data_IF_092108489051
#
_entry.id   IF_092108489051
#
_cell.length_a   1.000
_cell.length_b   1.000
_cell.length_c   1.000
_cell.angle_alpha   90.00
_cell.angle_beta   90.00
_cell.angle_gamma   90.00
#
_symmetry.space_group_name_H-M   'P 1'
#
loop_
_entity.id
_entity.type
_entity.pdbx_description
1 polymer ?
#
# COMPACT_ATOMS: atom_id res chain seq x y z
N UNK A 1 -35.95 -2.32 2.73
CA UNK A 1 -35.67 -4.59 2.72
C UNK A 1 -34.00 -3.90 1.96
N UNK A 2 -33.42 -4.45 3.17
CA UNK A 2 -31.45 -4.19 3.52
C UNK A 2 -31.20 -5.12 2.09
N UNK A 3 -30.27 -4.93 1.67
CA UNK A 3 -29.39 -5.93 0.53
C UNK A 3 -28.11 -5.98 1.41
N UNK A 4 -27.95 -5.53 2.32
CA UNK A 4 -26.73 -6.08 3.12
C UNK A 4 -26.47 -7.25 3.44
N UNK A 5 -27.78 -8.51 3.24
CA UNK A 5 -27.66 -10.10 4.11
C UNK A 5 -27.34 -10.50 2.94
N UNK A 6 -27.18 -10.86 1.62
CA UNK A 6 -27.16 -11.23 0.53
C UNK A 6 -25.56 -11.35 0.53
N UNK A 7 -24.86 -10.47 0.66
CA UNK A 7 -23.32 -10.83 0.15
C UNK A 7 -22.36 -11.29 0.85
N UNK A 8 -22.55 -11.69 2.26
CA UNK A 8 -22.00 -12.61 2.90
C UNK A 8 -21.94 -14.20 2.14
N UNK A 9 -23.01 -14.49 1.68
CA UNK A 9 -23.31 -15.83 1.05
C UNK A 9 -22.33 -15.97 -0.12
N UNK A 10 -22.17 -14.93 -0.95
CA UNK A 10 -21.20 -14.71 -1.81
C UNK A 10 -19.87 -15.53 -1.59
N UNK A 11 -19.09 -14.67 -0.76
CA UNK A 11 -17.82 -14.99 -0.40
C UNK A 11 -17.22 -16.24 0.16
N UNK A 12 -18.21 -16.94 0.47
CA UNK A 12 -18.31 -18.41 1.26
C UNK A 12 -18.39 -19.06 -0.04
N UNK A 13 -19.16 -18.59 -0.79
CA UNK A 13 -19.49 -19.88 -2.40
C UNK A 13 -18.47 -19.95 -2.96
N UNK A 14 -17.19 -18.69 -2.88
CA UNK A 14 -16.15 -18.89 -4.70
C UNK A 14 -15.15 -19.87 -3.55
N UNK A 15 -15.06 -19.78 -2.35
CA UNK A 15 -13.88 -20.25 -1.14
C UNK A 15 -14.52 -21.75 -1.43
N UNK A 16 -15.91 -22.12 -1.55
CA UNK A 16 -16.72 -23.61 -1.86
C UNK A 16 -16.34 -24.11 -3.20
N UNK A 17 -16.19 -23.62 -4.45
CA UNK A 17 -16.06 -23.82 -5.75
C UNK A 17 -14.52 -24.63 -6.02
N UNK A 18 -13.31 -24.38 -4.57
CA UNK A 18 -12.53 -25.20 -5.39
C UNK A 18 -12.57 -26.49 -4.59
N UNK A 19 -12.75 -27.40 -5.66
CA UNK A 19 -12.72 -28.67 -5.76
C UNK A 19 -12.99 -29.79 -4.85
N UNK A 20 -13.59 -31.44 -4.60
CA UNK A 20 -13.90 -31.90 -3.96
C UNK A 20 -12.13 -32.14 -2.60
N UNK A 21 -11.60 -31.50 -1.94
CA UNK A 21 -11.18 -31.63 -1.19
C UNK A 21 -11.32 -32.95 -0.13
N UNK A 22 -10.85 -33.80 -0.53
CA UNK A 22 -11.38 -34.80 0.63
C UNK A 22 -10.61 -34.20 1.83
N UNK A 23 -11.03 -35.14 3.34
CA UNK A 23 -11.13 -34.61 4.51
C UNK A 23 -10.02 -33.74 5.56
N UNK A 24 -9.39 -32.89 4.14
CA UNK A 24 -7.87 -32.11 4.92
C UNK A 24 -8.55 -31.13 5.57
N UNK A 25 -7.50 -30.67 6.60
CA UNK A 25 -8.43 -29.29 7.27
C UNK A 25 -7.95 -28.24 6.57
N UNK A 26 -8.35 -27.29 6.83
CA UNK A 26 -8.12 -25.62 6.61
C UNK A 26 -6.84 -25.39 6.48
N UNK A 27 -5.79 -26.18 7.37
CA UNK A 27 -4.65 -25.89 7.67
C UNK A 27 -3.54 -26.73 6.13
N UNK A 28 -4.26 -27.75 5.91
CA UNK A 28 -3.44 -28.53 4.08
C UNK A 28 -3.53 -27.95 3.18
N UNK A 29 -4.39 -27.22 3.02
CA UNK A 29 -4.90 -26.07 1.87
C UNK A 29 -3.26 -25.51 1.26
N UNK A 30 -2.74 -25.31 0.34
CA UNK A 30 -1.96 -25.18 -0.52
C UNK A 30 -1.96 -24.50 -1.82
N UNK A 31 -2.80 -23.59 -1.84
CA UNK A 31 -3.79 -22.88 -3.05
C UNK A 31 -2.80 -22.59 -3.76
N UNK A 32 -2.44 -23.19 -4.96
CA UNK A 32 -1.62 -22.16 -6.24
C UNK A 32 -2.38 -21.28 -7.24
N UNK A 33 -2.17 -19.93 -7.53
CA UNK A 33 -2.90 -19.44 -8.92
C UNK A 33 -3.73 -20.20 -9.80
N UNK A 34 -4.57 -20.18 -10.33
CA UNK A 34 -5.16 -20.66 -11.79
C UNK A 34 -4.63 -20.44 -12.56
N UNK A 35 -3.86 -21.94 -13.43
CA UNK A 35 -2.94 -21.08 -14.86
C UNK A 35 -3.46 -22.31 -15.80
N UNK A 36 -3.51 -21.94 -16.63
CA UNK A 36 -3.61 -22.35 -17.88
C UNK A 36 -2.37 -22.28 -19.08
N UNK A 37 -2.13 -23.42 -19.94
CA UNK A 37 -1.38 -23.03 -20.77
C UNK A 37 -1.90 -23.43 -22.15
N UNK A 38 -1.82 -22.22 -23.17
CA UNK A 38 -2.75 -22.33 -24.64
C UNK A 38 -1.50 -21.76 -25.58
N UNK A 39 -1.31 -22.52 -26.51
CA UNK A 39 -0.19 -22.15 -27.76
C UNK A 39 1.13 -21.48 -27.53
N UNK A 40 1.81 -21.97 -26.04
CA UNK A 40 2.84 -21.24 -25.59
C UNK A 40 2.83 -20.23 -24.92
N UNK A 41 1.12 -19.71 -24.61
CA UNK A 41 1.10 -18.46 -23.65
C UNK A 41 0.84 -19.20 -22.63
N UNK A 42 1.11 -18.80 -21.32
CA UNK A 42 0.55 -18.76 -19.96
C UNK A 42 -0.26 -17.77 -19.32
N UNK A 43 -1.49 -18.36 -19.41
CA UNK A 43 -2.53 -17.30 -18.06
C UNK A 43 -2.96 -17.79 -16.57
N UNK A 44 -2.54 -17.03 -15.86
CA UNK A 44 -2.69 -17.15 -14.63
C UNK A 44 -3.73 -16.12 -14.06
N UNK A 45 -4.35 -16.57 -12.58
CA UNK A 45 -5.15 -15.85 -12.15
C UNK A 45 -4.79 -16.22 -10.48
N UNK A 46 -3.96 -15.36 -10.14
CA UNK A 46 -4.23 -15.22 -8.27
C UNK A 46 -5.28 -14.29 -8.28
N UNK A 47 -5.49 -13.77 -6.57
CA UNK A 47 -5.95 -12.66 -5.84
C UNK A 47 -5.83 -12.68 -4.66
N UNK A 48 -6.19 -11.68 -3.92
CA UNK A 48 -5.96 -10.87 -2.40
C UNK A 48 -7.27 -10.66 -2.14
N UNK A 49 -8.02 -11.33 -0.82
CA UNK A 49 -9.09 -10.89 -0.09
C UNK A 49 -8.88 -10.81 1.12
N UNK A 50 -9.70 -9.62 1.35
CA UNK A 50 -9.23 -9.38 2.97
C UNK A 50 -10.11 -8.92 3.87
N UNK A 51 -10.69 -9.29 5.24
CA UNK A 51 -12.01 -9.02 5.97
C UNK A 51 -11.31 -8.71 7.44
N UNK A 52 -11.76 -7.17 7.60
CA UNK A 52 -11.50 -6.81 8.44
C UNK A 52 -12.85 -6.15 9.52
N UNK A 53 -12.95 -6.66 10.63
CA UNK A 53 -13.46 -6.23 12.01
C UNK A 53 -13.42 -5.26 12.71
N UNK A 54 -13.58 -4.41 12.93
CA UNK A 54 -12.81 -2.87 13.90
C UNK A 54 -13.68 -2.40 15.28
N UNK A 55 -13.42 -2.22 16.07
CA UNK A 55 -13.84 -1.66 16.73
C UNK A 55 -13.30 0.19 17.50
N UNK A 56 -13.53 1.13 16.54
CA UNK A 56 -12.67 2.21 16.72
C UNK A 56 -13.01 3.10 18.22
N UNK A 57 -12.40 3.82 18.65
CA UNK A 57 -12.65 4.78 19.35
C UNK A 57 -12.21 6.37 19.29
N UNK A 58 -12.58 7.25 19.45
CA UNK A 58 -12.13 8.35 19.11
C UNK A 58 -12.48 9.70 20.28
N UNK A 59 -11.71 10.89 20.27
CA UNK A 59 -11.59 11.48 21.39
C UNK A 59 -12.81 12.28 21.63
N UNK A 60 -13.40 12.78 20.00
CA UNK A 60 -14.33 13.19 19.62
C UNK A 60 -15.83 12.83 19.22
N UNK A 61 -15.84 11.67 19.25
CA UNK A 61 -17.02 10.59 18.97
C UNK A 61 -17.36 9.48 19.76
N UNK A 62 -18.55 8.67 19.67
CA UNK A 62 -18.66 7.75 19.93
C UNK A 62 -18.16 6.72 19.44
N UNK A 63 -17.49 5.18 20.07
CA UNK A 63 -17.09 4.30 19.42
C UNK A 63 -17.62 4.02 18.36
N UNK A 64 -16.69 3.43 17.24
CA UNK A 64 -17.45 2.75 16.43
C UNK A 64 -17.20 1.08 15.99
N UNK A 65 -18.28 0.54 15.62
CA UNK A 65 -17.75 -0.90 15.40
C UNK A 65 -18.47 -1.02 13.99
N UNK A 66 -17.00 -1.53 13.14
CA UNK A 66 -17.85 -1.77 11.09
C UNK A 66 -16.52 -3.01 10.62
N UNK A 67 -16.81 -2.98 9.61
CA UNK A 67 -15.93 -4.10 8.64
C UNK A 67 -15.82 -3.73 7.64
N UNK A 68 -14.68 -4.17 7.07
CA UNK A 68 -14.52 -3.90 5.56
C UNK A 68 -14.44 -4.94 4.92
N UNK A 69 -14.06 -5.16 3.71
CA UNK A 69 -13.88 -5.97 2.78
C UNK A 69 -13.26 -6.21 1.58
N UNK A 70 -11.96 -5.95 1.16
CA UNK A 70 -11.86 -6.56 -0.28
C UNK A 70 -11.54 -7.42 -1.13
N UNK A 71 -11.77 -7.22 -2.14
CA UNK A 71 -11.31 -8.61 -3.56
C UNK A 71 -10.37 -8.17 -4.25
N UNK A 72 -9.20 -8.51 -4.59
CA UNK A 72 -8.39 -7.89 -5.59
C UNK A 72 -8.03 -9.82 -6.69
N UNK A 73 -7.96 -9.53 -7.74
CA UNK A 73 -7.75 -10.43 -8.90
C UNK A 73 -6.80 -10.00 -9.72
N UNK A 74 -5.54 -10.89 -9.51
CA UNK A 74 -4.15 -10.49 -10.59
C UNK A 74 -4.45 -11.63 -11.29
N UNK A 75 -4.51 -11.12 -13.01
CA UNK A 75 -4.82 -11.96 -13.77
C UNK A 75 -3.12 -11.23 -14.66
N UNK A 76 -2.42 -12.46 -15.30
CA UNK A 76 -1.29 -12.17 -15.69
C UNK A 76 -1.64 -13.29 -16.65
N UNK A 77 -1.03 -12.73 -18.23
CA UNK A 77 -1.04 -13.18 -19.36
C UNK A 77 0.48 -13.35 -19.32
N UNK A 78 1.36 -14.36 -19.79
CA UNK A 78 2.88 -14.43 -20.71
C UNK A 78 3.15 -15.04 -21.53
N UNK A 79 4.24 -14.88 -22.56
CA UNK A 79 4.95 -16.26 -23.22
C UNK A 79 5.98 -16.20 -23.25
N UNK A 80 6.83 -17.00 -22.72
CA UNK A 80 8.52 -17.22 -22.65
C UNK A 80 9.10 -17.06 -24.61
N UNK A 81 9.48 -16.35 -24.90
CA UNK A 81 10.48 -16.33 -26.40
C UNK A 81 11.44 -17.50 -26.49
N UNK A 82 11.46 -18.07 -27.78
CA UNK A 82 12.57 -18.70 -28.29
C UNK A 82 14.05 -18.24 -27.65
N UNK A 83 14.58 -16.83 -27.13
CA UNK A 83 15.17 -16.03 -26.85
C UNK A 83 15.86 -15.38 -25.28
N UNK A 84 14.71 -15.91 -24.78
CA UNK A 84 14.78 -16.31 -23.45
C UNK A 84 13.90 -14.91 -22.72
N UNK A 85 13.09 -13.96 -23.92
CA UNK A 85 12.38 -13.21 -23.34
C UNK A 85 11.19 -13.48 -22.92
N UNK A 86 10.88 -13.00 -21.65
CA UNK A 86 9.51 -13.17 -21.23
C UNK A 86 8.44 -11.84 -21.61
N UNK A 87 7.30 -11.83 -22.04
CA UNK A 87 6.51 -10.66 -22.71
C UNK A 87 4.98 -11.31 -22.11
N UNK A 88 4.29 -9.96 -21.82
CA UNK A 88 2.99 -10.26 -21.42
C UNK A 88 2.28 -9.10 -20.55
N UNK A 89 1.23 -9.21 -20.08
CA UNK A 89 0.10 -8.14 -20.09
C UNK A 89 0.17 -8.79 -17.97
N UNK A 90 0.06 -7.51 -16.83
CA UNK A 90 -0.52 -8.24 -15.87
C UNK A 90 -1.73 -6.81 -15.37
N UNK A 91 -2.64 -7.62 -14.56
CA UNK A 91 -3.50 -6.69 -14.44
C UNK A 91 -3.47 -6.34 -12.71
N UNK A 92 -4.13 -5.82 -11.72
CA UNK A 92 -4.64 -5.76 -10.80
C UNK A 92 -5.81 -5.27 -10.65
N UNK A 93 -7.17 -6.46 -10.56
CA UNK A 93 -8.91 -6.12 -11.04
C UNK A 93 -9.30 -5.72 -9.10
N UNK A 94 -9.57 -4.51 -9.04
CA UNK A 94 -10.94 -4.49 -8.13
C UNK A 94 -12.07 -5.28 -8.11
N UNK A 95 -12.49 -6.27 -7.51
CA UNK A 95 -13.84 -6.95 -8.44
C UNK A 95 -14.34 -6.43 -6.68
N UNK A 96 -14.00 -6.11 -5.68
CA UNK A 96 -14.62 -5.71 -4.21
C UNK A 96 -13.97 -5.01 -3.57
N UNK A 97 -14.25 -3.61 -2.95
CA UNK A 97 -13.74 -3.19 -2.04
C UNK A 97 -14.81 -2.40 -0.88
N UNK A 98 -15.09 -2.84 0.07
CA UNK A 98 -16.01 -1.47 0.48
C UNK A 98 -15.14 -0.47 1.18
N UNK A 99 -15.84 0.79 0.65
CA UNK A 99 -15.53 1.85 0.79
C UNK A 99 -15.91 2.37 1.78
N UNK A 100 -14.98 2.49 3.19
CA UNK A 100 -14.65 2.66 4.52
C UNK A 100 -14.07 4.23 3.98
N UNK A 101 -12.83 4.05 3.31
CA UNK A 101 -12.37 5.61 3.06
C UNK A 101 -12.83 6.26 1.86
N UNK A 102 -13.36 7.55 2.35
CA UNK A 102 -13.85 8.33 0.82
C UNK A 102 -13.13 8.38 -0.19
N UNK A 103 -13.30 7.77 -1.20
CA UNK A 103 -12.43 8.05 -2.50
C UNK A 103 -11.52 7.83 -3.25
N UNK A 104 -10.77 8.46 -2.58
CA UNK A 104 -9.03 9.04 -3.08
C UNK A 104 -8.19 8.11 -3.39
N UNK A 105 -9.02 6.50 -3.86
CA UNK A 105 -7.89 5.84 -4.47
C UNK A 105 -8.81 4.59 -5.66
N UNK A 106 -9.74 5.50 -5.95
CA UNK A 106 -10.40 4.86 -7.16
C UNK A 106 -11.36 3.81 -7.25
N UNK A 107 -12.40 4.01 -7.06
CA UNK A 107 -13.56 3.42 -7.68
C UNK A 107 -12.98 2.36 -9.20
N UNK A 108 -11.77 2.52 -9.34
CA UNK A 108 -11.15 1.83 -10.62
C UNK A 108 -11.23 0.38 -10.76
N UNK A 109 -12.15 -0.15 -11.25
CA UNK A 109 -11.95 -1.42 -11.55
C UNK A 109 -10.85 -2.30 -12.13
N UNK A 110 -10.00 -1.37 -12.33
CA UNK A 110 -8.28 -1.74 -12.57
C UNK A 110 -7.69 -0.66 -11.67
N UNK A 111 -7.01 -1.74 -10.94
CA UNK A 111 -6.42 -0.45 -10.02
C UNK A 111 -4.94 -0.66 -10.90
N UNK A 112 -4.16 -1.31 -11.68
CA UNK A 112 -3.29 -1.84 -12.10
C UNK A 112 -3.74 -2.32 -13.15
N UNK A 113 -3.12 -2.02 -14.76
CA UNK A 113 -2.94 -2.51 -15.89
C UNK A 113 -1.63 -2.05 -16.88
N UNK A 114 -0.47 -2.74 -17.19
CA UNK A 114 0.63 -2.76 -17.63
C UNK A 114 1.49 -4.15 -18.65
N UNK A 115 1.45 -3.56 -19.41
CA UNK A 115 2.43 -4.53 -20.25
C UNK A 115 3.73 -4.41 -19.91
N UNK A 116 4.73 -5.58 -20.66
CA UNK A 116 5.71 -5.77 -19.61
C UNK A 116 7.00 -7.06 -20.65
N UNK A 117 8.00 -6.41 -20.39
CA UNK A 117 9.10 -7.13 -21.28
C UNK A 117 9.97 -7.56 -19.94
N UNK A 118 10.56 -8.74 -19.68
CA UNK A 118 11.59 -9.19 -19.02
C UNK A 118 12.86 -9.65 -19.70
N UNK A 119 14.07 -9.43 -19.60
CA UNK A 119 15.23 -9.72 -20.16
C UNK A 119 16.07 -10.08 -19.39
N UNK A 120 17.44 -10.89 -20.22
CA UNK A 120 18.43 -11.13 -18.80
C UNK A 120 19.03 -9.27 -18.91
N UNK A 121 18.83 -8.19 -19.32
CA UNK A 121 19.26 -6.67 -19.27
C UNK A 121 18.61 -6.28 -18.47
N UNK A 122 17.14 -6.72 -17.94
CA UNK A 122 16.52 -6.20 -16.91
C UNK A 122 14.83 -6.36 -17.34
N UNK A 123 13.91 -5.29 -16.78
CA UNK A 123 12.57 -5.68 -17.31
C UNK A 123 12.04 -3.89 -17.11
N UNK A 124 11.42 -4.28 -18.29
CA UNK A 124 10.59 -2.77 -18.77
C UNK A 124 8.69 -3.13 -18.58
N UNK A 125 8.30 -1.94 -18.01
CA UNK A 125 6.77 -2.12 -18.17
C UNK A 125 6.31 -0.59 -18.56
N UNK A 126 4.90 -0.70 -19.27
CA UNK A 126 4.20 0.01 -19.77
C UNK A 126 3.17 0.03 -19.13
N UNK A 127 1.94 1.26 -18.93
CA UNK A 127 1.24 1.10 -18.32
C UNK A 127 0.71 1.70 -16.90
N UNK A 128 -0.68 1.54 -16.25
CA UNK A 128 -0.95 1.72 -14.85
C UNK A 128 -0.64 0.69 -14.29
N UNK A 129 0.38 1.33 -13.24
CA UNK A 129 1.25 0.78 -12.44
C UNK A 129 2.18 1.71 -11.06
N UNK A 130 2.40 1.06 -10.39
CA UNK A 130 2.80 2.39 -9.34
C UNK A 130 4.81 2.68 -9.44
N UNK A 131 5.31 3.25 -9.12
CA UNK A 131 6.19 4.46 -9.56
C UNK A 131 7.59 3.06 -8.94
N UNK A 132 8.89 3.45 -9.97
CA UNK A 132 9.96 2.85 -9.17
C UNK A 132 9.86 2.70 -7.93
N UNK A 133 10.45 4.14 -7.10
CA UNK A 133 10.47 4.25 -5.64
C UNK A 133 9.40 3.84 -4.99
N UNK A 134 7.93 3.60 -5.51
CA UNK A 134 7.17 2.68 -4.48
C UNK A 134 7.56 1.67 -4.32
N UNK A 135 7.68 0.73 -5.82
CA UNK A 135 7.52 -1.05 -5.95
C UNK A 135 8.76 -1.34 -5.46
N UNK A 136 10.27 -1.02 -5.15
CA UNK A 136 11.34 -0.80 -4.90
C UNK A 136 11.01 -0.78 -3.49
N UNK A 137 10.63 -0.18 -2.81
CA UNK A 137 10.72 0.45 -1.09
C UNK A 137 10.54 -0.49 -0.10
N UNK A 138 11.70 -0.26 1.19
CA UNK A 138 11.72 -1.33 1.78
C UNK A 138 11.71 -0.52 3.22
N UNK A 139 10.28 -0.51 4.13
CA UNK A 139 9.53 0.32 5.02
C UNK A 139 10.11 -0.18 5.97
N UNK A 140 10.08 -1.41 6.44
CA UNK A 140 10.12 -2.34 7.38
C UNK A 140 9.28 -4.16 7.74
N UNK A 141 9.43 -4.52 8.31
CA UNK A 141 8.84 -5.56 8.63
C UNK A 141 6.83 -5.47 9.17
N UNK A 142 6.25 -5.93 8.42
CA UNK A 142 4.66 -5.79 8.85
C UNK A 142 4.04 -7.02 9.41
N UNK A 143 2.65 -7.29 9.68
CA UNK A 143 2.19 -8.58 10.22
C UNK A 143 1.04 -8.47 10.05
N UNK A 144 0.04 -7.13 9.94
CA UNK A 144 -1.47 -6.49 9.30
C UNK A 144 -0.78 -5.88 8.29
N UNK A 145 -0.39 -6.40 6.96
CA UNK A 145 0.13 -5.47 5.67
C UNK A 145 -0.86 -4.38 5.18
N UNK A 146 -1.82 -4.48 5.00
CA UNK A 146 -3.16 -4.13 4.41
C UNK A 146 -3.58 -3.06 5.69
N UNK A 147 -3.22 -2.89 6.63
CA UNK A 147 -4.01 -1.99 7.69
C UNK A 147 -2.89 -1.93 8.61
N UNK A 148 -1.98 -1.47 8.14
CA UNK A 148 -0.33 -1.26 9.04
C UNK A 148 -0.54 0.19 9.11
N UNK A 149 0.03 0.64 10.29
CA UNK A 149 -0.10 2.07 10.70
C UNK A 149 0.65 3.53 9.62
N UNK A 150 1.55 2.99 8.96
CA UNK A 150 2.03 3.44 7.60
C UNK A 150 1.41 3.33 6.64
N UNK A 151 0.25 2.91 6.27
CA UNK A 151 -0.93 2.58 5.73
C UNK A 151 -2.11 3.48 5.09
N UNK A 152 -1.97 4.38 4.34
CA UNK A 152 -3.05 5.48 3.72
C UNK A 152 -4.65 4.65 3.98
N UNK A 153 -4.52 3.21 3.71
CA UNK A 153 -5.97 2.68 3.70
C UNK A 153 -6.34 2.62 4.80
N UNK A 154 -5.63 3.21 5.58
CA UNK A 154 -5.92 2.85 7.56
C UNK A 154 -7.67 3.99 7.85
N UNK A 155 -8.96 3.38 7.70
CA UNK A 155 -9.66 3.95 7.17
C UNK A 155 -10.99 3.62 8.58
N UNK A 156 -10.52 3.20 9.24
CA UNK A 156 -11.20 2.66 10.92
C UNK A 156 -11.62 4.25 11.19
N UNK A 157 -11.02 5.35 11.04
CA UNK A 157 -10.96 6.68 12.30
C UNK A 157 -11.88 7.43 10.92
N UNK A 158 -13.19 7.91 11.46
CA UNK A 158 -14.08 8.94 10.98
C UNK A 158 -14.21 10.56 11.38
N UNK A 159 -14.34 11.43 10.77
CA UNK A 159 -14.60 12.88 10.82
C UNK A 159 -16.23 12.63 11.80
N UNK A 160 -16.30 12.87 13.09
CA UNK A 160 -17.35 13.06 13.65
C UNK A 160 -18.24 13.95 12.86
N UNK A 161 -18.01 15.20 12.19
CA UNK A 161 -18.93 15.77 12.17
C UNK A 161 -19.56 15.53 9.94
N UNK A 162 -18.24 15.29 9.80
CA UNK A 162 -19.13 14.66 8.13
C UNK A 162 -19.44 13.38 7.99
N UNK A 163 -18.65 12.60 8.61
CA UNK A 163 -19.17 10.71 9.03
C UNK A 163 -17.31 10.45 7.71
N UNK A 164 -17.12 11.32 7.19
CA UNK A 164 -16.04 10.81 6.14
C UNK A 164 -15.30 10.26 6.59
N UNK A 165 -14.07 9.31 5.68
CA UNK A 165 -13.31 8.30 6.59
C UNK A 165 -12.24 9.50 7.18
N UNK A 166 -11.19 9.65 7.99
CA UNK A 166 -10.02 10.70 8.12
C UNK A 166 -8.72 10.35 7.33
N UNK A 167 -8.62 11.10 6.31
CA UNK A 167 -7.72 10.75 5.26
C UNK A 167 -6.28 11.44 5.76
N UNK A 168 -5.94 11.63 6.74
CA UNK A 168 -4.72 12.40 6.72
C UNK A 168 -4.06 11.70 7.47
N UNK A 169 -3.57 10.44 6.87
CA UNK A 169 -2.72 9.47 7.27
C UNK A 169 -1.25 9.79 6.22
N UNK A 170 -1.29 10.82 5.71
CA UNK A 170 0.09 11.00 5.21
C UNK A 170 1.58 11.43 6.30
N UNK A 171 1.37 12.21 7.38
CA UNK A 171 2.22 12.47 8.11
C UNK A 171 2.39 11.04 8.93
N UNK A 172 2.08 9.95 8.56
CA UNK A 172 2.70 8.73 9.19
C UNK A 172 3.14 7.90 7.88
N UNK A 173 3.08 8.20 6.40
CA UNK A 173 3.57 7.12 5.63
C UNK A 173 5.19 7.30 5.17
N UNK A 174 5.16 6.31 5.32
CA UNK A 174 6.59 6.06 5.35
C UNK A 174 7.33 5.40 3.85
N UNK A 175 6.63 5.98 2.85
CA UNK A 175 7.12 5.59 1.01
C UNK A 175 6.72 6.42 0.34
N UNK A 176 7.65 6.71 -0.22
CA UNK A 176 7.42 7.44 -2.23
C UNK A 176 6.47 6.89 -2.77
N UNK A 177 5.08 7.38 -2.65
CA UNK A 177 4.08 6.96 -3.78
C UNK A 177 3.55 8.31 -4.34
N UNK A 178 3.96 9.33 -4.84
CA UNK A 178 3.75 10.49 -5.54
C UNK A 178 2.94 9.99 -6.69
N UNK A 179 3.29 8.96 -7.78
CA UNK A 179 2.90 8.73 -8.91
C UNK A 179 1.74 7.70 -8.80
N UNK A 180 1.50 7.08 -7.96
CA UNK A 180 -0.08 6.28 -7.38
C UNK A 180 0.31 5.20 -8.79
N UNK A 181 -0.64 4.98 -9.21
CA UNK A 181 -1.25 4.12 -10.61
C UNK A 181 -1.20 4.75 -11.88
N UNK A 182 -0.64 5.82 -11.88
CA UNK A 182 -1.25 6.45 -13.40
C UNK A 182 0.29 5.69 -14.03
N UNK A 183 -0.72 5.86 -15.51
CA UNK A 183 0.48 5.16 -16.68
C UNK A 183 2.00 5.82 -16.93
N UNK A 184 2.99 5.07 -16.83
CA UNK A 184 3.67 5.34 -16.72
C UNK A 184 4.86 4.03 -17.33
N UNK A 185 6.13 4.66 -18.15
CA UNK A 185 6.97 3.70 -18.41
C UNK A 185 7.97 3.25 -17.16
N UNK A 186 8.36 2.06 -17.20
CA UNK A 186 9.17 2.03 -16.02
C UNK A 186 10.51 1.12 -16.51
N UNK A 187 11.30 1.02 -15.98
CA UNK A 187 12.82 -0.08 -16.22
C UNK A 187 13.30 -0.13 -14.65
N UNK A 188 13.62 -1.42 -14.70
CA UNK A 188 14.29 -2.09 -13.47
C UNK A 188 15.35 -2.89 -14.44
N UNK A 189 16.88 -2.61 -13.28
CA UNK A 189 17.85 -3.28 -13.73
C UNK A 189 17.84 -5.05 -13.39
N UNK A 190 18.57 -5.94 -13.84
CA UNK A 190 19.24 -7.36 -13.18
C UNK A 190 19.44 -6.62 -12.11
N UNK A 191 19.08 -7.43 -10.77
CA UNK A 191 19.91 -7.69 -9.50
C UNK A 191 21.43 -8.25 -9.92
N UNK A 192 22.23 -7.18 -9.38
CA UNK A 192 24.12 -7.21 -9.84
C UNK A 192 24.65 -7.19 -8.37
N UNK A 193 25.15 -8.11 -7.79
CA UNK A 193 25.62 -8.10 -6.61
C UNK A 193 24.74 -7.58 -4.86
N UNK A 194 23.32 -8.11 -5.50
CA UNK A 194 22.55 -7.61 -4.02
C UNK A 194 21.74 -6.37 -4.85
N UNK A 195 22.58 -5.55 -5.44
CA UNK A 195 21.72 -4.48 -5.79
C UNK A 195 20.96 -4.38 -7.20
N UNK A 196 19.80 -3.09 -7.05
CA UNK A 196 18.78 -3.38 -8.21
C UNK A 196 18.32 -1.74 -8.55
N UNK A 197 18.43 -0.97 -9.58
CA UNK A 197 17.77 0.44 -9.90
C UNK A 197 16.80 0.20 -10.58
N UNK A 198 15.96 1.38 -10.24
CA UNK A 198 14.73 1.58 -11.18
C UNK A 198 14.36 3.08 -11.11
N UNK A 199 13.59 3.13 -12.89
CA UNK A 199 13.19 4.28 -12.63
C UNK A 199 12.24 4.40 -13.26
N UNK A 200 10.86 5.19 -13.25
CA UNK A 200 9.87 5.31 -13.94
C UNK A 200 9.66 6.86 -14.59
N UNK A 201 9.14 6.75 -15.85
CA UNK A 201 8.50 8.22 -16.03
C UNK A 201 6.91 8.20 -16.00
N UNK A 202 6.44 9.16 -15.28
CA UNK A 202 5.19 9.56 -15.64
C UNK A 202 4.84 10.77 -16.12
N UNK A 203 4.26 10.90 -17.32
CA UNK A 203 3.63 12.03 -18.05
C UNK A 203 3.00 13.27 -17.34
N UNK A 204 1.92 12.80 -17.10
CA UNK A 204 1.07 13.81 -15.94
C UNK A 204 0.24 12.65 -15.20
N UNK A 205 -0.51 13.16 -14.08
CA UNK A 205 -1.34 12.76 -13.01
C UNK A 205 -2.39 13.00 -13.37
N UNK A 206 -3.00 11.82 -13.73
CA UNK A 206 -4.72 12.14 -14.57
C UNK A 206 -5.77 11.22 -12.99
N UNK A 207 -6.68 11.78 -13.31
CA UNK A 207 -8.09 11.67 -12.33
C UNK A 207 -8.90 9.99 -13.27
N UNK A 208 -9.17 9.14 -12.77
CA UNK A 208 -9.69 8.26 -13.50
C UNK A 208 -8.90 7.79 -14.96
N UNK A 209 -8.14 7.29 -15.15
CA UNK A 209 -6.95 7.15 -16.11
C UNK A 209 -7.84 5.46 -16.58
N UNK A 210 -7.72 5.33 -18.13
CA UNK A 210 -8.13 4.49 -19.03
C UNK A 210 -7.23 3.10 -18.03
N UNK A 211 -7.80 2.34 -18.25
CA UNK A 211 -6.53 0.38 -18.74
C UNK A 211 -5.73 0.82 -19.77
N UNK A 212 -4.27 0.76 -18.93
CA UNK A 212 -2.77 1.09 -20.02
C UNK A 212 -2.72 2.11 -20.25
N UNK A 213 -3.96 3.34 -20.46
CA UNK A 213 -3.18 4.48 -20.53
C UNK A 213 -4.00 5.58 -19.42
N UNK A 214 -2.59 6.79 -19.07
CA UNK A 214 -3.39 7.81 -18.71
C UNK A 214 -4.54 8.53 -19.48
N UNK A 215 -5.64 8.46 -20.06
CA UNK A 215 -6.64 9.43 -20.57
C UNK A 215 -8.18 10.04 -20.05
N UNK A 216 -7.58 9.91 -18.69
CA UNK A 216 -8.60 10.43 -17.72
C UNK A 216 -7.94 11.90 -17.80
N UNK A 217 -9.05 13.40 -17.24
CA UNK A 217 -8.56 14.66 -17.54
C UNK A 217 -7.84 15.05 -16.54
N UNK A 218 -6.98 15.86 -17.24
CA UNK A 218 -5.63 16.40 -16.19
C UNK A 218 -6.02 17.14 -14.90
N UNK A 219 -5.53 16.83 -13.79
CA UNK A 219 -6.18 17.98 -12.72
C UNK A 219 -5.41 18.87 -12.66
N UNK A 220 -5.82 20.41 -13.03
CA UNK A 220 -5.03 21.58 -12.63
C UNK A 220 -4.65 21.17 -11.40
N UNK A 221 -3.60 22.23 -11.13
CA UNK A 221 -2.56 22.34 -10.01
C UNK A 221 -1.66 20.80 -9.93
N UNK A 222 -2.04 19.87 -10.59
CA UNK A 222 -1.37 18.82 -10.38
C UNK A 222 0.15 18.48 -11.08
N UNK A 223 1.21 17.96 -10.72
CA UNK A 223 2.59 17.71 -11.00
C UNK A 223 2.63 16.99 -12.66
N UNK A 224 3.02 17.16 -13.32
CA UNK A 224 3.84 16.31 -14.44
C UNK A 224 5.08 16.00 -15.17
N UNK A 225 5.32 15.60 -15.92
CA UNK A 225 6.66 15.11 -15.94
C UNK A 225 7.37 14.50 -14.95
N UNK A 226 6.16 13.78 -14.09
CA UNK A 226 7.05 12.97 -13.00
C UNK A 226 8.59 11.67 -13.40
N UNK A 227 9.62 12.04 -12.49
CA UNK A 227 10.20 10.61 -12.34
C UNK A 227 10.27 10.06 -10.99
N UNK A 228 10.46 9.21 -10.84
CA UNK A 228 10.59 8.09 -10.05
C UNK A 228 11.59 7.87 -10.57
N UNK A 229 12.75 7.46 -9.33
CA UNK A 229 14.31 6.74 -8.86
C UNK A 229 14.22 5.92 -7.87
N UNK A 230 14.55 4.99 -8.21
CA UNK A 230 15.39 3.91 -6.90
C UNK A 230 16.43 3.30 -6.87
N UNK A 231 16.55 2.66 -5.44
CA UNK A 231 17.78 1.61 -5.30
C UNK A 231 17.73 0.82 -4.48
N UNK A 232 17.34 -0.52 -4.55
CA UNK A 232 17.62 -1.13 -3.20
C UNK A 232 19.13 -2.22 -3.49
N UNK A 233 19.32 -2.88 -2.13
CA UNK A 233 20.48 -3.77 -1.96
C UNK A 233 19.51 -4.75 -1.00
N UNK A 234 19.73 -6.25 -1.35
CA UNK A 234 19.59 -7.26 -0.54
C UNK A 234 21.17 -8.26 -0.39
N UNK A 235 21.36 -8.44 0.17
CA UNK A 235 22.28 -9.20 0.48
C UNK A 235 22.15 -9.89 1.93
N UNK A 236 22.74 -11.48 2.01
CA UNK A 236 22.50 -12.24 3.16
C UNK A 236 24.03 -12.35 3.94
N UNK A 237 24.02 -12.62 4.74
CA UNK A 237 25.22 -12.66 5.66
C UNK A 237 25.47 -13.40 6.87
N UNK A 238 25.84 -15.39 6.53
CA UNK A 238 25.61 -15.92 7.33
C UNK A 238 23.72 -16.26 7.75
N UNK A 239 23.64 -16.04 9.12
CA UNK A 239 22.17 -15.79 9.33
C UNK A 239 21.60 -14.70 9.78
N UNK A 240 21.85 -13.69 8.70
CA UNK A 240 21.75 -12.09 8.59
C UNK A 240 21.06 -12.06 7.20
N UNK A 241 19.82 -11.30 6.94
CA UNK A 241 19.51 -11.01 5.72
C UNK A 241 19.40 -9.29 5.66
N UNK A 242 19.92 -8.54 4.93
CA UNK A 242 19.90 -7.20 5.13
C UNK A 242 19.07 -6.86 3.61
N UNK A 243 18.01 -6.15 3.51
CA UNK A 243 17.75 -5.00 2.88
C UNK A 243 17.87 -3.63 3.05
N UNK A 244 18.29 -3.12 1.99
CA UNK A 244 18.39 -1.45 2.11
C UNK A 244 17.68 -0.43 1.00
N UNK A 245 17.53 0.36 0.65
CA UNK A 245 16.35 1.30 0.39
C UNK A 245 16.51 2.61 0.18
N UNK A 246 16.66 3.33 -1.29
CA UNK A 246 16.23 4.63 -1.19
C UNK A 246 15.41 5.04 -2.66
N UNK A 247 14.91 6.07 -2.29
CA UNK A 247 13.71 6.40 -3.56
C UNK A 247 13.08 7.64 -3.43
N UNK A 248 13.01 7.93 -4.64
CA UNK A 248 12.67 9.33 -4.47
C UNK A 248 12.12 9.73 -5.79
N UNK A 249 10.92 10.83 -5.57
CA UNK A 249 9.95 11.34 -6.86
C UNK A 249 10.01 13.02 -7.11
N UNK A 250 10.28 13.16 -7.99
CA UNK A 250 10.28 14.73 -8.56
C UNK A 250 9.38 14.72 -9.67
N UNK A 251 8.44 15.89 -9.59
CA UNK A 251 7.45 16.36 -10.54
C UNK A 251 7.66 17.89 -10.95
N UNK A 252 7.31 18.33 -12.43
CA UNK A 252 6.84 19.66 -12.11
C UNK A 252 5.50 20.11 -12.39
N UNK A 253 5.51 21.32 -11.55
CA UNK A 253 4.00 21.99 -11.92
C UNK A 253 4.05 22.97 -12.94
N UNK A 254 3.06 21.89 -13.59
CA UNK A 254 2.93 22.59 -14.96
C UNK A 254 2.26 24.20 -15.01
N UNK A 255 1.27 23.74 -14.07
CA UNK A 255 0.47 25.17 -14.28
C UNK A 255 0.75 26.76 -13.42
N UNK A 256 2.03 26.27 -13.36
CA UNK A 256 2.84 27.26 -12.38
C UNK A 256 1.89 28.03 -11.30
N UNK A 257 0.67 27.59 -10.73
CA UNK A 257 -0.24 27.79 -10.04
C UNK A 257 0.72 28.99 -8.62
N UNK A 258 0.32 29.91 -8.48
CA UNK A 258 1.06 31.07 -7.40
C UNK A 258 0.97 29.84 -5.78
N UNK A 259 2.33 29.48 -5.04
CA UNK A 259 2.02 28.97 -3.85
C UNK A 259 2.24 27.52 -4.23
N UNK A 260 2.22 26.95 -5.40
CA UNK A 260 2.57 25.13 -5.55
C UNK A 260 3.95 25.17 -6.34
N UNK A 261 4.58 24.77 -5.76
CA UNK A 261 5.83 24.59 -6.19
C UNK A 261 6.51 23.05 -6.94
N UNK A 262 6.82 22.85 -7.78
CA UNK A 262 7.44 21.53 -8.14
C UNK A 262 7.40 20.18 -6.56
N UNK A 263 7.19 19.07 -7.52
CA UNK A 263 6.67 18.19 -6.57
C UNK A 263 8.91 17.54 -6.27
N UNK A 264 9.06 17.41 -4.91
CA UNK A 264 10.16 16.64 -4.64
C UNK A 264 9.63 15.71 -3.13
N UNK A 265 9.86 14.56 -3.39
CA UNK A 265 9.64 13.57 -2.46
C UNK A 265 10.37 12.32 -2.25
N UNK A 266 11.18 11.95 -1.10
CA UNK A 266 12.30 10.64 -0.77
C UNK A 266 11.94 10.04 -0.06
N UNK A 267 12.14 8.95 0.19
CA UNK A 267 12.59 8.29 1.21
C UNK A 267 13.64 7.41 1.27
N UNK A 268 14.43 6.90 2.39
CA UNK A 268 15.26 5.62 2.81
C UNK A 268 14.70 4.88 3.70
N UNK A 269 15.05 3.62 3.63
CA UNK A 269 14.58 2.03 4.32
C UNK A 269 15.04 1.44 4.48
N UNK A 270 14.92 0.24 5.20
CA UNK A 270 15.90 -1.00 5.07
C UNK A 270 14.99 -2.12 6.21
N UNK A 271 15.92 -3.21 5.98
CA UNK A 271 14.65 -3.91 6.64
C UNK A 271 15.98 -5.23 6.71
N UNK A 272 16.46 -6.00 8.62
CA UNK A 272 17.33 -6.61 9.27
C UNK A 272 16.62 -8.01 9.80
N UNK A 273 16.57 -8.88 8.77
CA UNK A 273 16.34 -10.40 8.96
C UNK A 273 16.83 -10.84 10.23
N UNK A 274 17.02 -11.96 11.27
CA UNK A 274 17.80 -12.29 11.79
C UNK A 274 17.15 -14.39 12.40
N UNK A 275 17.69 -14.66 11.79
CA UNK A 275 17.47 -16.24 11.79
C UNK A 275 17.84 -16.63 12.93
N UNK A 276 17.11 -17.31 14.06
CA UNK A 276 17.08 -17.72 15.23
C UNK A 276 17.16 -18.94 15.58
N UNK A 277 17.23 -19.65 14.23
CA UNK A 277 16.75 -21.14 14.23
C UNK A 277 15.22 -21.31 14.30
N UNK A 278 14.36 -21.70 15.23
CA UNK A 278 13.15 -22.18 15.38
C UNK A 278 12.06 -20.75 14.94
N UNK A 279 12.50 -19.11 14.52
CA UNK A 279 11.84 -18.26 14.72
C UNK A 279 13.02 -17.09 13.98
N UNK A 280 12.28 -16.46 13.40
CA UNK A 280 13.27 -14.93 12.65
C UNK A 280 12.86 -14.16 13.28
N UNK A 281 13.96 -12.91 13.34
CA UNK A 281 13.60 -11.87 13.92
C UNK A 281 13.55 -10.45 13.03
N UNK A 282 12.83 -10.12 12.71
CA UNK A 282 12.88 -9.07 11.25
C UNK A 282 12.89 -7.77 11.85
N UNK A 283 13.93 -6.45 11.95
CA UNK A 283 13.70 -5.34 12.46
C UNK A 283 13.82 -4.04 11.13
N UNK A 284 13.16 -3.27 11.05
CA UNK A 284 13.22 -2.15 9.86
C UNK A 284 12.59 -0.91 10.11
N UNK A 285 12.46 -0.01 9.17
CA UNK A 285 12.14 1.31 9.33
C UNK A 285 12.17 2.12 7.81
N UNK A 286 11.54 3.03 8.14
CA UNK A 286 12.18 4.10 6.65
C UNK A 286 11.91 5.31 7.40
N UNK A 287 12.55 6.24 6.70
CA UNK A 287 12.16 7.97 7.08
C UNK A 287 12.26 8.62 5.53
N UNK A 288 11.13 9.40 5.65
CA UNK A 288 10.16 9.90 4.23
C UNK A 288 10.31 11.28 4.79
N UNK A 289 10.62 12.06 3.06
CA UNK A 289 10.02 13.46 3.37
C UNK A 289 9.74 13.64 1.98
N UNK A 290 8.60 14.73 1.99
CA UNK A 290 8.30 15.16 0.75
C UNK A 290 7.74 17.15 1.40
N UNK A 291 8.18 17.26 0.17
CA UNK A 291 6.80 18.80 0.08
C UNK A 291 6.35 18.74 0.12
N UNK A 292 4.85 18.43 -0.09
CA UNK A 292 3.44 17.72 -0.02
C UNK A 292 2.85 18.21 -1.24
N UNK A 293 3.21 18.51 -2.76
CA UNK A 293 2.47 18.38 -3.54
C UNK A 293 2.43 16.94 -4.48
N UNK A 294 2.24 15.86 -3.64
CA UNK A 294 1.54 14.89 -4.02
C UNK A 294 0.43 14.65 -4.27
N UNK A 295 -0.88 15.76 -3.86
CA UNK A 295 -1.95 15.65 -3.11
C UNK A 295 -2.68 16.39 -3.76
N UNK A 296 -4.34 16.46 -4.33
CA UNK A 296 -5.18 16.63 -4.63
C UNK A 296 -5.29 18.22 -3.66
N UNK A 297 -4.95 19.48 -4.39
CA UNK A 297 -5.08 21.17 -3.64
C UNK A 297 -6.29 21.11 -3.08
N UNK A 298 -7.49 20.32 -3.85
CA UNK A 298 -8.54 20.37 -2.59
C UNK A 298 -8.60 19.90 -1.43
N UNK A 299 -7.51 18.98 -0.85
CA UNK A 299 -6.91 18.42 0.13
C UNK A 299 -6.41 19.39 0.73
N UNK A 300 -7.02 20.34 1.99
CA UNK A 300 -6.65 21.41 2.47
C UNK A 300 -5.68 20.85 4.00
N UNK A 301 -5.26 19.46 3.59
CA UNK A 301 -4.20 18.49 4.95
C UNK A 301 -2.74 18.43 3.68
N UNK A 302 -2.92 18.90 2.31
CA UNK A 302 -2.26 18.11 1.64
C UNK A 302 -1.06 18.95 1.27
N UNK A 303 -0.72 20.07 1.91
CA UNK A 303 0.32 21.50 1.23
C UNK A 303 0.99 21.59 2.40
N UNK A 304 2.14 21.32 2.56
CA UNK A 304 3.15 21.45 3.21
C UNK A 304 4.16 20.66 3.39
N UNK A 305 5.24 20.53 4.06
CA UNK A 305 6.77 19.40 3.85
C UNK A 305 6.30 18.80 4.99
N UNK A 306 6.45 17.98 3.91
CA UNK A 306 6.41 16.32 5.69
C UNK A 306 7.15 15.45 5.98
N UNK A 307 7.65 15.47 7.20
CA UNK A 307 8.90 14.61 7.69
C UNK A 307 8.31 13.40 8.29
N UNK A 308 8.00 11.90 8.10
CA UNK A 308 8.24 10.85 8.71
C UNK A 308 8.86 9.79 9.23
N UNK A 309 9.29 9.28 10.04
CA UNK A 309 10.01 8.47 10.50
C UNK A 309 9.17 6.94 10.83
N UNK A 310 9.45 5.93 10.73
CA UNK A 310 8.45 4.45 10.60
C UNK A 310 9.55 3.63 11.29
N UNK A 311 9.32 2.91 12.53
CA UNK A 311 10.03 1.70 13.40
C UNK A 311 9.22 0.42 12.73
N UNK A 312 9.38 -0.51 12.63
CA UNK A 312 8.77 -1.87 13.05
C UNK A 312 9.54 -3.07 13.27
N UNK A 313 8.92 -3.99 13.77
CA UNK A 313 9.99 -5.11 14.80
C UNK A 313 8.71 -6.38 14.01
N UNK A 314 9.57 -7.54 13.56
CA UNK A 314 8.30 -9.16 13.48
C UNK A 314 8.91 -9.76 13.92
N UNK A 315 8.27 -10.62 14.72
CA UNK A 315 8.71 -11.82 15.18
C UNK A 315 7.83 -13.17 14.32
N UNK A 316 8.69 -14.13 13.86
CA UNK A 316 8.06 -15.26 13.12
C UNK A 316 8.14 -16.62 13.97
N UNK A 317 7.41 -17.13 14.36
CA UNK A 317 7.68 -18.61 15.32
C UNK A 317 6.77 -19.54 15.17
N UNK A 318 7.04 -20.25 13.94
CA UNK A 318 6.33 -21.61 13.52
C UNK A 318 5.17 -20.14 12.86
N UNK A 319 3.64 -20.71 13.10
CA UNK A 319 2.85 -19.83 12.16
C UNK A 319 2.14 -18.65 13.06
N UNK A 320 3.13 -18.41 14.12
CA UNK A 320 3.24 -17.55 14.92
C UNK A 320 3.48 -16.11 14.15
N UNK A 321 3.18 -14.63 14.57
CA UNK A 321 3.73 -13.71 13.93
C UNK A 321 3.39 -12.56 15.24
N UNK A 322 4.44 -12.31 15.35
CA UNK A 322 3.99 -10.74 16.09
C UNK A 322 4.87 -9.67 15.95
N UNK A 323 4.19 -8.56 15.65
CA UNK A 323 4.95 -7.50 15.39
C UNK A 323 4.39 -6.16 16.05
N UNK A 324 5.11 -5.19 15.97
CA UNK A 324 5.13 -4.01 16.53
C UNK A 324 5.90 -2.87 15.84
N UNK A 325 4.70 -1.63 15.40
CA UNK A 325 4.90 -0.83 14.73
C UNK A 325 4.80 0.11 15.22
N UNK A 326 5.61 2.17 15.07
CA UNK A 326 5.46 2.98 15.54
C UNK A 326 5.70 4.21 14.06
N UNK A 327 5.34 5.01 14.24
CA UNK A 327 5.31 5.96 13.28
C UNK A 327 5.05 7.44 13.59
N UNK A 328 5.47 8.19 13.42
CA UNK A 328 5.86 9.71 13.99
C UNK A 328 6.00 10.53 12.56
N UNK A 329 5.54 11.69 12.23
CA UNK A 329 5.40 12.51 11.35
C UNK A 329 5.29 14.11 11.67
N UNK A 330 5.56 14.88 10.87
CA UNK A 330 5.09 16.61 10.90
C UNK A 330 4.81 16.84 9.26
N UNK A 331 3.60 17.45 8.80
CA UNK A 331 3.14 17.93 8.34
C UNK A 331 3.26 19.57 8.72
N UNK A 332 3.97 20.30 7.86
CA UNK A 332 3.99 21.59 7.89
C UNK A 332 2.75 22.31 6.94
N UNK A 333 1.94 23.58 7.58
CA UNK A 333 0.99 23.95 6.75
C UNK A 333 1.45 24.91 6.05
N UNK A 334 0.59 24.99 4.61
CA UNK A 334 0.54 26.11 4.27
C UNK A 334 0.46 27.80 4.95
N UNK A 335 1.09 29.15 4.34
CA UNK A 335 0.23 30.07 5.75
C UNK A 335 -0.71 30.05 6.13
N UNK A 336 -2.15 29.13 6.21
CA UNK A 336 -3.46 29.30 6.99
C UNK A 336 -3.52 28.63 7.28
N UNK A 337 -2.79 27.22 7.46
CA UNK A 337 -3.30 26.02 8.14
C UNK A 337 -1.80 25.94 9.20
N UNK A 338 -2.12 25.44 10.15
CA UNK A 338 -1.27 25.58 11.68
C UNK A 338 -0.42 23.84 11.53
N UNK A 339 1.29 23.87 11.66
CA UNK A 339 1.36 22.40 11.69
C UNK A 339 0.91 21.63 12.50
N UNK A 340 0.67 20.26 11.76
CA UNK A 340 0.56 19.27 12.20
C UNK A 340 1.25 18.20 12.71
N UNK A 341 1.14 17.41 14.02
CA UNK A 341 2.27 16.38 14.44
C UNK A 341 1.73 14.81 14.59
N UNK A 342 2.01 14.01 13.96
CA UNK A 342 1.32 12.26 14.03
C UNK A 342 2.08 11.77 14.66
N UNK A 343 1.45 10.69 15.48
CA UNK A 343 2.03 10.04 16.17
C UNK A 343 1.12 8.63 16.06
N UNK A 344 1.58 7.46 16.04
CA UNK A 344 1.02 6.31 15.39
C UNK A 344 1.71 4.99 16.30
N UNK A 345 1.17 4.17 16.88
CA UNK A 345 1.58 2.76 17.33
C UNK A 345 0.56 1.65 16.74
N UNK A 346 1.08 0.11 16.40
CA UNK A 346 0.15 -0.58 16.22
C UNK A 346 1.06 -1.94 17.15
N UNK A 347 0.32 -2.84 17.50
CA UNK A 347 0.99 -4.01 18.14
C UNK A 347 -0.39 -4.85 17.67
N UNK A 348 0.69 -6.09 16.81
CA UNK A 348 -0.41 -7.12 15.68
C UNK A 348 0.33 -8.61 16.45
N UNK A 349 -0.66 -9.42 16.65
CA UNK A 349 -0.54 -11.12 16.81
C UNK A 349 -1.00 -11.50 15.33
N UNK A 350 -0.32 -12.02 14.59
CA UNK A 350 -0.63 -13.04 13.49
C UNK A 350 -1.12 -14.54 13.87
N UNK A 351 -1.65 -15.10 12.88
CA UNK A 351 -0.91 -16.73 12.80
C UNK A 351 -1.50 -17.42 11.63
N UNK A 352 -0.67 -18.08 11.04
CA UNK A 352 -0.85 -18.55 9.55
C UNK A 352 -1.22 -19.75 9.75
N UNK A 353 -2.89 -20.03 9.24
CA UNK A 353 -3.64 -21.50 9.34
C UNK A 353 -2.67 -22.39 8.60
N UNK A 354 -2.27 -21.52 6.93
CA UNK A 354 -1.51 -22.02 6.21
C UNK A 354 -0.93 -21.60 5.33
N UNK A 355 -0.75 -21.50 3.76
CA UNK A 355 0.19 -20.79 3.14
C UNK A 355 -0.26 -19.50 2.22
N UNK A 356 -2.14 -19.96 2.15
CA UNK A 356 -3.10 -18.75 1.49
C UNK A 356 -3.64 -17.94 2.85
N UNK A 357 -3.76 -18.52 4.20
CA UNK A 357 -4.95 -17.90 4.71
C UNK A 357 -4.45 -17.33 6.23
N UNK A 358 -4.34 -16.33 6.62
CA UNK A 358 -3.69 -15.66 7.86
C UNK A 358 -4.38 -15.04 8.47
N UNK A 359 -4.83 -14.84 9.75
CA UNK A 359 -5.98 -14.17 10.80
C UNK A 359 -4.61 -13.56 11.94
N UNK A 360 -5.09 -12.06 11.95
CA UNK A 360 -4.21 -11.26 12.67
C UNK A 360 -5.61 -10.58 13.72
N UNK A 361 -4.80 -10.30 14.75
CA UNK A 361 -5.52 -9.35 15.62
C UNK A 361 -4.63 -8.15 16.10
N UNK A 362 -5.35 -7.00 16.39
CA UNK A 362 -3.86 -6.17 16.94
C UNK A 362 -4.56 -5.07 17.29
N UNK A 363 -4.11 -3.87 17.60
CA UNK A 363 -4.45 -2.64 18.10
C UNK A 363 -3.81 -1.70 17.32
N UNK A 364 -4.19 -0.18 17.09
CA UNK A 364 -3.75 0.56 17.19
C UNK A 364 -4.20 2.31 17.52
N UNK A 365 -3.28 3.09 17.85
CA UNK A 365 -3.12 4.45 18.18
C UNK A 365 -2.74 5.24 17.21
N UNK A 366 -3.35 6.46 17.13
CA UNK A 366 -3.12 7.27 16.58
C UNK A 366 -3.12 8.65 17.28
N UNK A 367 -2.25 9.56 17.20
CA UNK A 367 -2.48 10.78 17.88
C UNK A 367 -2.00 12.11 16.86
N UNK A 368 -3.05 12.80 16.81
CA UNK A 368 -2.71 13.90 15.71
C UNK A 368 -2.53 15.50 17.00
N UNK A 369 -2.12 16.40 16.39
CA UNK A 369 -1.95 17.74 17.07
C UNK A 369 -1.53 18.81 16.58
N UNK A 370 -2.49 20.17 16.52
CA UNK A 370 -1.98 21.10 15.76
C UNK A 370 -1.60 22.03 16.96
N UNK A 371 -0.70 22.72 16.30
CA UNK A 371 -0.23 23.86 17.13
C UNK A 371 -1.28 25.41 17.16
N UNK A 372 -2.40 25.08 16.25
CA UNK A 372 -3.31 26.40 16.71
C UNK A 372 -4.45 26.19 17.54
N UNK A 373 -4.81 25.31 18.12
CA UNK A 373 -5.87 25.02 18.63
C UNK A 373 -7.26 24.54 17.99
N UNK A 374 -7.06 24.43 16.88
CA UNK A 374 -8.51 23.98 15.83
C UNK A 374 -8.29 22.64 14.85
N UNK A 375 -8.19 21.56 15.51
CA UNK A 375 -7.97 21.01 14.39
C UNK A 375 -9.31 19.92 14.35
N UNK A 376 -9.87 19.31 15.49
CA UNK A 376 -11.42 18.09 15.24
C UNK A 376 -12.08 18.97 15.85
N UNK A 377 -13.37 19.83 15.47
CA UNK A 377 -14.50 20.11 16.09
C UNK A 377 -14.03 21.14 17.61
N UNK A 378 -12.41 21.74 17.08
CA UNK A 378 -12.31 22.97 17.95
C UNK A 378 -11.23 22.34 19.08
N UNK A 379 -10.63 20.80 19.03
CA UNK A 379 -10.05 20.41 20.04
C UNK A 379 -8.52 20.78 18.87
N UNK A 380 -7.06 20.83 20.37
CA UNK A 380 -6.02 21.11 19.37
C UNK A 380 -5.48 19.67 19.43
N UNK A 381 -6.23 18.49 20.12
CA UNK A 381 -5.52 17.50 19.61
C UNK A 381 -6.58 16.11 19.51
N UNK A 382 -6.65 15.44 18.89
CA UNK A 382 -7.08 13.81 18.40
C UNK A 382 -6.53 12.23 18.99
N UNK A 383 -6.60 11.85 20.25
CA UNK A 383 -6.28 10.65 20.07
C UNK A 383 -7.66 9.49 19.25
N UNK A 384 -6.96 8.64 18.62
CA UNK A 384 -7.80 7.81 18.19
C UNK A 384 -7.15 5.83 18.33
N UNK A 385 -8.13 5.47 18.50
CA UNK A 385 -7.43 3.90 19.05
C UNK A 385 -8.85 2.96 18.44
N UNK A 386 -7.46 2.12 17.87
CA UNK A 386 -8.72 0.96 17.38
C UNK A 386 -8.46 -0.52 17.50
N UNK A 387 -9.48 -1.25 17.87
CA UNK A 387 -8.87 -2.82 18.23
C UNK A 387 -9.55 -3.61 16.95
N UNK A 388 -8.68 -4.29 16.21
CA UNK A 388 -8.87 -5.01 14.83
C UNK A 388 -8.65 -6.27 14.67
N UNK A 389 -9.76 -7.21 13.92
CA UNK A 389 -9.42 -8.24 13.45
C UNK A 389 -9.63 -8.37 12.04
N UNK A 390 -8.50 -9.09 11.39
CA UNK A 390 -7.96 -9.25 10.04
C UNK A 390 -7.66 -10.20 9.46
N UNK A 391 -8.09 -11.04 8.65
CA UNK A 391 -8.44 -12.07 8.21
C UNK A 391 -7.94 -11.81 6.42
N UNK A 392 -6.89 -12.46 6.20
CA UNK A 392 -6.00 -12.27 4.61
C UNK A 392 -6.12 -13.72 4.25
N UNK A 393 -7.15 -13.65 2.78
CA UNK A 393 -6.79 -14.96 1.87
C UNK A 393 -6.11 -14.30 0.36
N UNK A 394 -4.71 -15.36 0.43
CA UNK A 394 -4.48 -14.97 -1.09
C UNK A 394 -3.68 -15.89 -1.50
N UNK A 395 -3.91 -16.47 -3.05
CA UNK A 395 -3.48 -17.38 -3.85
C UNK A 395 -2.22 -17.02 -5.13
#
# INVERSE_FOLDING_TARGET
MNLRTGIWLGTAALLLAAGPAGASGLADWDLKPASVELGGWAASLGGTANLTGYRANEDAGAGRTGGTASLFLDPEVSRLLANGWRVGAMGVINAYHDQLSGDNYGNDVFQKSYLFVATPYGRVEFGQQDGAAYKMAMTGPLVADAIAIDDANITFYRDPTTGEAFTNVFAVRSGVFATKNDAKLSYYTPRLLGVQLGVSYTPHMVKDGLPFISAGPHIADRQDNLVDAAINYTGFFGRTSLGLYAGLSAGHNAARTPGHDDLFDWALGGELDYDLGEATLALGGAWHQSNGYTLDPSDAFAHGTTHVVHASTKLTAGSWLFGLEYSTGTADAEAALPKLDTTGYEASVGYRINSNLQLTAGWQHLRFTRDSGVFYNGLPRANMEAGFLYLRFHV
#
